data_IF_589711805358
#
_entry.id   IF_589711805358
#
_cell.length_a   1.000
_cell.length_b   1.000
_cell.length_c   1.000
_cell.angle_alpha   90.00
_cell.angle_beta   90.00
_cell.angle_gamma   90.00
#
_symmetry.space_group_name_H-M   'P 1'
#
loop_
_entity.id
_entity.type
_entity.pdbx_description
1 polymer ?
#
# COMPACT_ATOMS: atom_id res chain seq x y z
N UNK A 1 -27.62 -4.44 16.87
CA UNK A 1 -27.79 -5.59 15.52
C UNK A 1 -26.12 -6.91 15.85
N UNK A 2 -26.41 -7.99 16.50
CA UNK A 2 -25.70 -9.49 16.72
C UNK A 2 -25.57 -9.36 15.34
N UNK A 3 -24.42 -9.06 14.18
CA UNK A 3 -23.88 -9.58 13.45
C UNK A 3 -23.36 -11.19 13.48
N UNK A 4 -24.18 -12.02 12.65
CA UNK A 4 -23.88 -13.34 13.06
C UNK A 4 -22.77 -13.89 11.89
N UNK A 5 -21.34 -14.36 12.36
CA UNK A 5 -20.15 -14.65 11.85
C UNK A 5 -20.17 -16.19 11.35
N UNK A 6 -19.76 -16.05 9.56
CA UNK A 6 -19.47 -16.87 9.40
C UNK A 6 -17.96 -17.75 8.74
N UNK A 7 -17.69 -18.56 8.47
CA UNK A 7 -16.04 -18.76 7.81
C UNK A 7 -15.77 -19.33 6.28
N UNK A 8 -15.48 -18.49 6.04
CA UNK A 8 -15.44 -18.45 4.25
C UNK A 8 -14.42 -19.40 3.92
N UNK A 9 -15.53 -20.88 3.00
CA UNK A 9 -14.31 -21.88 2.99
C UNK A 9 -13.29 -22.11 1.62
N UNK A 10 -13.44 -20.55 1.28
CA UNK A 10 -12.35 -19.95 0.32
C UNK A 10 -10.79 -19.36 1.02
N UNK A 11 -11.16 -18.56 1.65
CA UNK A 11 -10.03 -17.89 2.35
C UNK A 11 -9.82 -18.03 3.87
N UNK A 12 -10.72 -19.03 4.83
CA UNK A 12 -10.53 -19.42 5.90
C UNK A 12 -11.14 -18.59 7.18
N UNK A 13 -11.21 -17.39 6.67
CA UNK A 13 -11.63 -15.95 8.03
C UNK A 13 -12.95 -16.46 7.76
N UNK A 14 -13.42 -15.17 9.30
CA UNK A 14 -14.38 -15.38 9.59
C UNK A 14 -15.30 -14.11 9.33
N UNK A 15 -16.47 -13.88 8.27
CA UNK A 15 -16.47 -12.64 7.80
C UNK A 15 -18.23 -12.84 8.10
N UNK A 16 -18.72 -11.49 7.54
CA UNK A 16 -20.45 -11.39 8.28
C UNK A 16 -21.27 -12.12 7.20
N UNK A 17 -22.33 -12.90 8.21
CA UNK A 17 -23.05 -13.61 7.57
C UNK A 17 -23.52 -12.47 5.71
N UNK A 18 -23.02 -12.68 4.63
CA UNK A 18 -24.00 -12.44 3.51
C UNK A 18 -23.73 -12.85 2.17
N UNK A 19 -23.98 -12.73 0.92
CA UNK A 19 -23.90 -13.30 -0.47
C UNK A 19 -22.21 -13.46 -0.53
N UNK A 20 -21.78 -12.49 -0.21
CA UNK A 20 -20.08 -12.63 -0.53
C UNK A 20 -19.62 -12.54 0.84
N UNK A 21 -18.46 -13.65 0.44
CA UNK A 21 -17.05 -12.83 1.79
C UNK A 21 -16.47 -11.87 1.55
N UNK A 22 -16.12 -10.83 2.33
CA UNK A 22 -15.78 -9.23 2.27
C UNK A 22 -14.42 -9.35 2.49
N UNK A 23 -13.44 -10.50 2.29
CA UNK A 23 -12.39 -10.61 2.60
C UNK A 23 -11.50 -10.94 0.95
N UNK A 24 -12.42 -12.14 0.38
CA UNK A 24 -11.82 -12.56 -1.15
C UNK A 24 -12.92 -12.64 -2.20
N UNK A 25 -14.09 -11.65 -1.67
CA UNK A 25 -15.63 -12.15 -2.44
C UNK A 25 -16.02 -13.07 -3.22
N UNK A 26 -15.74 -14.59 -2.51
CA UNK A 26 -16.28 -15.78 -2.70
C UNK A 26 -17.86 -16.07 -2.23
N UNK A 27 -18.48 -16.25 -3.15
CA UNK A 27 -19.91 -16.34 -2.36
C UNK A 27 -20.01 -17.39 -1.57
N UNK A 28 -21.28 -17.25 -0.44
CA UNK A 28 -20.91 -17.49 0.62
C UNK A 28 -22.52 -18.39 0.53
N UNK A 29 -23.57 -18.05 0.09
CA UNK A 29 -24.90 -18.47 -0.35
C UNK A 29 -25.08 -18.84 -1.77
N UNK A 30 -25.28 -20.19 -1.68
CA UNK A 30 -25.70 -20.59 -3.34
C UNK A 30 -27.04 -20.14 -3.13
N UNK A 31 -27.56 -20.08 -4.73
CA UNK A 31 -29.04 -19.55 -5.00
C UNK A 31 -30.04 -21.14 -4.66
N UNK A 32 -30.81 -20.18 -4.41
CA UNK A 32 -32.26 -21.61 -3.17
C UNK A 32 -32.77 -22.10 -4.89
N UNK A 33 -32.66 -22.79 -4.96
CA UNK A 33 -33.44 -24.37 -5.33
C UNK A 33 -35.06 -24.82 -4.48
N UNK A 34 -36.08 -24.32 -5.05
CA UNK A 34 -37.42 -24.67 -4.33
C UNK A 34 -37.53 -25.41 -4.13
N UNK A 35 -38.22 -26.06 -2.57
CA UNK A 35 -39.01 -27.20 -2.47
C UNK A 35 -39.34 -26.74 -1.28
N UNK A 36 -41.00 -26.88 -0.79
CA UNK A 36 -42.43 -26.06 -0.06
C UNK A 36 -41.55 -27.55 1.43
N UNK A 37 -42.48 -26.77 2.30
CA UNK A 37 -42.31 -27.37 4.05
C UNK A 37 -43.69 -28.48 4.85
N UNK A 38 -43.12 -28.83 5.93
CA UNK A 38 -43.48 -28.13 6.90
C UNK A 38 -42.92 -28.85 8.37
N UNK A 39 -42.95 -28.28 9.39
CA UNK A 39 -44.12 -28.64 10.24
C UNK A 39 -43.46 -27.49 11.45
N UNK A 40 -44.35 -27.04 12.66
CA UNK A 40 -44.69 -26.49 13.29
C UNK A 40 -44.29 -27.03 14.90
N UNK A 41 -43.76 -26.11 15.97
CA UNK A 41 -44.44 -26.20 17.50
C UNK A 41 -43.78 -24.92 17.89
N UNK A 42 -45.11 -24.18 18.24
CA UNK A 42 -44.82 -23.28 19.39
C UNK A 42 -44.25 -23.86 20.91
N UNK A 43 -43.57 -23.24 21.74
CA UNK A 43 -44.35 -22.89 23.10
C UNK A 43 -43.47 -22.32 24.06
N UNK A 44 -43.88 -20.80 24.74
CA UNK A 44 -43.96 -20.55 26.10
C UNK A 44 -43.06 -19.84 26.89
N UNK A 45 -42.96 -18.39 26.58
CA UNK A 45 -43.39 -17.69 27.80
C UNK A 45 -43.01 -17.95 29.26
N UNK A 46 -42.49 -16.86 30.41
CA UNK A 46 -42.27 -16.37 31.47
C UNK A 46 -41.45 -16.97 32.35
N UNK A 47 -40.65 -15.67 32.76
CA UNK A 47 -40.97 -15.06 34.34
C UNK A 47 -39.69 -14.13 34.80
N UNK A 48 -39.85 -12.87 35.11
CA UNK A 48 -39.82 -11.97 36.13
C UNK A 48 -38.68 -12.42 37.59
N UNK A 49 -37.91 -11.51 37.56
CA UNK A 49 -38.20 -9.99 38.11
C UNK A 49 -36.73 -9.80 38.90
N UNK A 50 -36.85 -8.13 38.73
CA UNK A 50 -35.96 -7.76 40.78
C UNK A 50 -34.17 -7.46 40.11
N UNK A 51 -33.76 -6.68 40.66
CA UNK A 51 -33.84 -4.93 41.17
C UNK A 51 -33.09 -4.40 40.81
N UNK A 52 -33.02 -2.79 40.80
CA UNK A 52 -33.33 -1.68 41.46
C UNK A 52 -32.14 -1.73 42.54
N UNK A 53 -31.22 -0.46 42.91
CA UNK A 53 -31.02 0.93 42.22
C UNK A 53 -29.62 1.28 43.52
N UNK A 54 -28.92 2.38 43.39
CA UNK A 54 -28.54 3.57 44.02
C UNK A 54 -27.23 3.60 43.51
N UNK A 55 -26.76 5.04 42.77
CA UNK A 55 -26.57 6.01 43.17
C UNK A 55 -25.35 6.64 44.37
N UNK A 56 -24.25 7.10 43.85
CA UNK A 56 -23.48 8.13 44.59
C UNK A 56 -23.03 8.97 43.67
N UNK A 57 -23.23 10.37 43.47
CA UNK A 57 -21.89 11.06 42.73
C UNK A 57 -21.31 12.25 43.24
N UNK A 58 -20.54 12.72 42.75
CA UNK A 58 -19.93 14.08 43.41
C UNK A 58 -18.21 13.96 43.15
N UNK A 59 -16.98 14.80 43.20
CA UNK A 59 -16.99 15.90 42.18
C UNK A 59 -15.25 15.82 41.96
N UNK A 60 -15.42 16.49 40.79
CA UNK A 60 -13.79 17.42 40.31
C UNK A 60 -13.04 18.37 40.98
N UNK A 61 -11.81 18.48 41.12
CA UNK A 61 -11.58 19.65 40.38
C UNK A 61 -10.61 19.68 39.02
N UNK A 62 -10.60 20.89 38.03
CA UNK A 62 -9.97 21.21 36.80
C UNK A 62 -9.03 21.37 36.68
N UNK A 63 -8.67 20.81 35.42
CA UNK A 63 -6.93 21.53 35.22
C UNK A 63 -7.41 21.92 33.70
N UNK A 64 -6.27 23.30 33.51
CA UNK A 64 -6.39 24.22 32.53
C UNK A 64 -5.98 23.35 30.98
N UNK A 65 -6.64 23.91 29.69
CA UNK A 65 -6.08 23.49 28.16
C UNK A 65 -4.60 23.80 27.94
N UNK A 66 -4.47 22.78 27.73
CA UNK A 66 -3.05 22.78 27.14
C UNK A 66 -2.81 22.91 25.46
N UNK A 67 -2.66 23.67 25.22
CA UNK A 67 -2.33 24.40 23.87
C UNK A 67 -1.62 22.61 22.99
N UNK A 68 -2.35 22.85 21.80
CA UNK A 68 -2.25 21.44 20.30
C UNK A 68 0.03 21.75 20.01
N UNK A 69 0.52 21.32 20.96
CA UNK A 69 2.18 20.61 20.15
C UNK A 69 1.99 20.19 18.98
N UNK A 70 2.02 20.85 17.98
CA UNK A 70 2.44 20.19 16.91
C UNK A 70 3.33 19.04 16.94
N UNK A 71 2.55 18.58 16.40
CA UNK A 71 2.75 16.60 16.17
C UNK A 71 4.31 16.96 15.20
N UNK A 72 5.02 16.60 15.66
CA UNK A 72 6.45 16.13 14.94
C UNK A 72 6.70 14.63 14.46
N UNK A 73 5.18 13.82 14.40
CA UNK A 73 5.51 12.18 14.28
C UNK A 73 4.12 12.02 13.05
N UNK A 74 3.21 12.70 12.80
CA UNK A 74 2.09 12.90 11.51
C UNK A 74 2.45 12.66 10.47
N UNK A 75 3.54 13.12 10.44
CA UNK A 75 3.96 13.10 8.39
C UNK A 75 3.78 12.07 7.77
N UNK A 76 4.58 10.79 8.12
CA UNK A 76 4.76 9.60 7.83
C UNK A 76 3.19 8.71 7.48
N UNK A 77 2.10 9.04 8.54
CA UNK A 77 1.18 8.68 8.36
C UNK A 77 0.18 9.10 7.66
N UNK A 78 0.33 10.27 6.76
CA UNK A 78 -0.58 11.10 5.56
C UNK A 78 0.27 10.50 4.11
N UNK A 79 1.58 10.34 4.15
CA UNK A 79 1.78 9.59 2.73
C UNK A 79 1.47 8.34 2.89
N UNK A 80 2.05 7.76 4.15
CA UNK A 80 1.17 5.93 3.78
C UNK A 80 -0.16 5.96 3.60
N UNK A 81 -1.22 6.92 4.10
CA UNK A 81 -2.92 6.74 4.11
C UNK A 81 -3.12 6.92 2.55
N UNK A 82 -2.05 8.10 1.74
CA UNK A 82 -2.24 8.16 0.55
C UNK A 82 -2.12 7.32 -0.51
N UNK A 83 -0.72 6.47 -0.46
CA UNK A 83 -0.44 5.16 -0.57
C UNK A 83 -1.45 4.03 -0.71
N UNK A 84 -2.10 4.18 0.65
CA UNK A 84 -2.69 2.56 1.01
C UNK A 84 -4.00 2.94 0.10
N UNK A 85 -4.54 4.72 -0.29
CA UNK A 85 -5.52 5.11 -0.95
C UNK A 85 -5.30 4.41 -2.35
N UNK A 86 -4.63 5.00 -2.83
CA UNK A 86 -3.93 4.59 -4.67
C UNK A 86 -3.75 2.92 -4.31
N UNK A 87 -2.80 2.62 -3.80
CA UNK A 87 -2.98 0.81 -3.47
C UNK A 87 -4.65 0.51 -4.02
N UNK A 88 -5.48 0.58 -2.81
CA UNK A 88 -6.77 -0.17 -2.65
C UNK A 88 -7.74 0.35 -4.07
N UNK A 89 -7.30 1.07 -4.85
CA UNK A 89 -7.42 1.94 -6.18
C UNK A 89 -7.20 0.80 -7.24
N UNK A 90 -5.99 0.92 -7.55
CA UNK A 90 -5.28 -0.19 -8.38
C UNK A 90 -5.89 -1.17 -8.19
N UNK A 91 -5.91 -1.81 -7.03
CA UNK A 91 -6.82 -3.42 -6.75
C UNK A 91 -8.10 -3.16 -7.52
N UNK A 92 -9.13 -2.51 -6.65
CA UNK A 92 -10.30 -2.72 -7.36
C UNK A 92 -10.46 -2.59 -8.79
N UNK A 93 -9.28 -2.03 -9.20
CA UNK A 93 -9.48 -1.30 -10.55
C UNK A 93 -8.58 -2.59 -11.60
N UNK A 94 -7.97 -3.45 -11.25
CA UNK A 94 -7.15 -4.62 -11.48
C UNK A 94 -8.54 -5.66 -11.88
N UNK A 95 -8.78 -5.92 -10.54
CA UNK A 95 -10.04 -6.63 -10.67
C UNK A 95 -11.40 -6.47 -11.46
N UNK A 96 -11.47 -5.13 -11.52
CA UNK A 96 -12.90 -4.81 -12.85
C UNK A 96 -12.24 -5.20 -13.83
N UNK A 97 -10.84 -5.02 -14.58
CA UNK A 97 -10.37 -5.52 -15.82
C UNK A 97 -10.53 -7.02 -15.62
N UNK A 98 -10.37 -7.67 -14.57
CA UNK A 98 -10.48 -9.16 -14.46
C UNK A 98 -12.05 -10.05 -14.62
N UNK A 99 -12.68 -9.03 -13.88
CA UNK A 99 -13.85 -9.50 -13.99
C UNK A 99 -14.63 -8.95 -15.74
N UNK A 100 -13.88 -8.39 -16.23
CA UNK A 100 -14.66 -7.59 -17.63
C UNK A 100 -14.04 -8.56 -18.89
N UNK A 101 -12.32 -8.97 -18.15
CA UNK A 101 -11.92 -10.24 -19.31
C UNK A 101 -12.75 -11.53 -19.38
N UNK A 102 -13.29 -11.88 -18.02
CA UNK A 102 -13.87 -12.99 -17.59
C UNK A 102 -15.17 -12.32 -18.32
N UNK A 103 -15.67 -11.77 -18.90
CA UNK A 103 -17.28 -11.59 -19.26
C UNK A 103 -18.25 -11.48 -18.39
N UNK A 104 -18.33 -11.41 -16.97
CA UNK A 104 -18.78 -11.11 -15.79
C UNK A 104 -19.71 -9.68 -15.78
N UNK A 105 -18.69 -8.84 -16.57
CA UNK A 105 -18.92 -7.49 -16.41
C UNK A 105 -19.78 -7.12 -18.02
N UNK A 106 -20.80 -5.66 -18.19
CA UNK A 106 -21.30 -5.80 -19.11
C UNK A 106 -20.36 -4.11 -19.13
N UNK A 107 -20.37 -3.83 -20.84
CA UNK A 107 -19.09 -3.45 -21.49
C UNK A 107 -19.75 -1.29 -21.02
N UNK A 108 -20.66 -1.68 -20.67
CA UNK A 108 -21.38 0.05 -20.29
C UNK A 108 -21.24 0.50 -18.82
N UNK A 109 -21.53 -0.64 -17.79
CA UNK A 109 -21.32 -0.56 -16.34
C UNK A 109 -19.58 -0.72 -16.42
N UNK A 110 -18.64 -1.48 -17.01
CA UNK A 110 -17.59 -1.46 -16.93
C UNK A 110 -17.11 0.30 -17.18
N UNK A 111 -17.33 0.79 -18.19
CA UNK A 111 -16.86 2.14 -18.83
C UNK A 111 -17.05 2.82 -17.65
N UNK A 112 -18.29 3.05 -17.09
CA UNK A 112 -18.75 4.06 -16.03
C UNK A 112 -18.09 3.92 -14.68
N UNK A 113 -17.71 2.57 -14.41
CA UNK A 113 -16.63 2.26 -13.28
C UNK A 113 -15.18 2.75 -13.85
N UNK A 114 -14.96 2.09 -14.45
CA UNK A 114 -13.73 2.82 -14.98
C UNK A 114 -12.95 4.06 -15.30
N UNK A 115 -14.07 4.85 -16.12
CA UNK A 115 -14.10 6.60 -15.49
C UNK A 115 -14.08 7.46 -14.14
N UNK A 116 -15.05 6.34 -13.26
CA UNK A 116 -15.13 6.73 -11.89
C UNK A 116 -13.52 6.20 -11.41
N UNK A 117 -13.23 5.44 -11.10
CA UNK A 117 -12.19 5.03 -10.98
C UNK A 117 -10.24 5.44 -11.30
N UNK A 118 -10.64 5.60 -12.63
CA UNK A 118 -9.60 6.55 -13.53
C UNK A 118 -9.71 8.12 -12.88
N UNK A 119 -10.56 8.83 -12.61
CA UNK A 119 -10.84 10.02 -12.38
C UNK A 119 -10.54 10.44 -10.77
N UNK A 120 -10.26 9.04 -9.57
CA UNK A 120 -10.12 9.32 -8.35
C UNK A 120 -8.66 8.85 -8.68
N UNK A 121 -7.91 7.90 -9.33
CA UNK A 121 -6.85 7.54 -9.08
C UNK A 121 -5.96 8.75 -9.72
N UNK A 122 -6.31 9.56 -10.63
CA UNK A 122 -5.34 10.67 -11.12
C UNK A 122 -5.67 11.55 -10.42
N UNK A 123 -6.07 11.91 -9.50
CA UNK A 123 -6.78 13.01 -8.42
C UNK A 123 -5.31 12.67 -7.08
N UNK A 124 -6.02 11.11 -6.95
CA UNK A 124 -4.54 11.00 -5.58
C UNK A 124 -3.43 11.01 -6.29
N UNK A 125 -3.02 10.82 -7.62
CA UNK A 125 -1.55 10.62 -8.30
C UNK A 125 -1.29 12.25 -8.43
N UNK A 126 -1.67 13.01 -8.91
CA UNK A 126 -1.31 14.09 -8.74
C UNK A 126 -1.39 14.75 -7.55
N UNK A 127 -1.67 14.44 -6.82
CA UNK A 127 -1.26 14.87 -4.88
C UNK A 127 0.05 14.36 -4.70
N UNK A 128 -0.06 12.48 -5.05
CA UNK A 128 1.55 12.10 -4.81
C UNK A 128 2.90 12.51 -5.56
N UNK A 129 2.64 13.05 -6.73
CA UNK A 129 3.54 13.53 -7.25
C UNK A 129 3.90 14.95 -7.18
N UNK A 130 3.27 15.72 -6.61
CA UNK A 130 3.13 17.18 -5.92
C UNK A 130 4.38 16.83 -4.45
N UNK A 131 4.13 16.39 -3.91
CA UNK A 131 4.28 15.56 -2.36
C UNK A 131 5.79 14.76 -2.91
N UNK A 132 6.16 14.02 -4.00
CA UNK A 132 7.44 13.51 -4.18
C UNK A 132 8.23 14.82 -4.95
N UNK A 133 7.73 15.92 -5.61
CA UNK A 133 8.55 16.98 -6.37
C UNK A 133 8.75 17.90 -4.88
N UNK A 134 8.08 18.38 -3.82
CA UNK A 134 8.28 18.86 -2.91
C UNK A 134 9.35 17.70 -1.97
N UNK A 135 9.40 16.53 -1.83
CA UNK A 135 10.30 15.87 -1.18
C UNK A 135 11.52 15.88 -1.87
N UNK A 136 11.87 15.58 -3.30
CA UNK A 136 13.09 15.58 -3.83
C UNK A 136 13.88 16.71 -3.88
N UNK A 137 13.10 17.97 -4.19
CA UNK A 137 13.44 19.33 -3.65
C UNK A 137 14.15 19.49 -2.55
N UNK A 138 13.46 19.53 -1.62
CA UNK A 138 14.49 19.39 -0.38
C UNK A 138 15.48 18.45 -0.15
N UNK A 139 15.36 17.32 -0.52
CA UNK A 139 16.67 16.38 -0.49
C UNK A 139 17.58 17.07 -1.32
N UNK A 140 17.14 17.51 -2.28
CA UNK A 140 18.56 18.36 -3.38
C UNK A 140 18.87 19.35 -3.03
N UNK A 141 18.45 20.21 -2.22
CA UNK A 141 18.38 21.38 -1.55
C UNK A 141 19.69 20.98 -0.41
N UNK A 142 19.27 20.23 0.38
CA UNK A 142 19.64 19.62 1.59
C UNK A 142 21.53 19.20 1.06
N UNK A 143 21.03 18.57 0.42
CA UNK A 143 22.48 17.66 -0.29
C UNK A 143 23.31 19.47 -0.99
N UNK A 144 22.93 20.11 -1.63
CA UNK A 144 23.52 21.33 -2.18
C UNK A 144 24.06 21.96 -0.96
N UNK A 145 23.26 21.88 0.00
CA UNK A 145 24.02 22.86 1.40
C UNK A 145 25.09 22.15 2.01
N UNK A 146 24.85 20.61 2.15
CA UNK A 146 26.15 20.14 2.88
C UNK A 146 27.39 19.90 2.20
N UNK A 147 27.45 19.90 1.16
CA UNK A 147 28.14 20.38 -0.40
C UNK A 147 29.02 21.70 -0.05
N UNK A 148 28.36 22.72 -0.19
CA UNK A 148 28.68 24.59 0.23
C UNK A 148 29.64 24.15 1.54
N UNK A 149 28.87 23.48 2.67
CA UNK A 149 29.05 23.62 3.80
C UNK A 149 30.53 22.76 3.90
N UNK A 150 30.74 21.50 2.94
CA UNK A 150 31.78 20.68 3.41
C UNK A 150 33.13 21.65 2.24
N UNK A 151 32.98 22.22 1.43
CA UNK A 151 34.07 23.10 0.99
C UNK A 151 34.18 24.49 1.61
N UNK A 152 33.09 25.53 2.42
CA UNK A 152 33.62 25.73 3.35
C UNK A 152 34.52 25.14 4.65
N UNK A 153 34.17 24.43 5.32
CA UNK A 153 35.18 23.86 5.94
C UNK A 153 36.59 23.47 5.35
N UNK A 154 36.86 22.88 4.48
CA UNK A 154 38.27 22.58 4.28
C UNK A 154 38.63 23.46 3.44
N UNK A 155 38.32 24.61 3.24
CA UNK A 155 38.99 26.28 3.28
C UNK A 155 38.82 26.83 4.66
N UNK A 156 38.74 25.84 5.96
CA UNK A 156 38.86 26.56 6.89
C UNK A 156 38.20 28.15 7.41
N UNK A 157 36.83 28.47 6.79
CA UNK A 157 35.91 29.20 7.17
C UNK A 157 34.93 29.05 7.85
N UNK A 158 34.86 27.46 8.26
CA UNK A 158 34.01 26.45 9.33
C UNK A 158 35.03 25.69 9.90
N UNK A 159 34.76 26.10 11.65
CA UNK A 159 35.29 25.11 12.05
C UNK A 159 34.94 23.94 12.46
N UNK A 160 35.40 22.86 12.59
CA UNK A 160 35.14 21.19 12.94
C UNK A 160 33.76 21.01 13.67
N UNK A 161 33.72 21.71 15.14
CA UNK A 161 32.47 21.72 15.68
C UNK A 161 31.52 21.77 14.72
N UNK A 162 31.39 23.33 14.54
CA UNK A 162 30.35 23.90 13.37
C UNK A 162 30.13 23.12 12.16
N UNK A 163 30.50 22.91 11.80
CA UNK A 163 31.01 21.73 10.93
C UNK A 163 29.93 20.54 10.84
N UNK A 164 30.62 19.75 11.92
CA UNK A 164 29.76 18.50 12.37
C UNK A 164 28.76 18.66 12.83
N UNK A 165 27.89 19.39 13.75
CA UNK A 165 26.84 19.89 14.14
C UNK A 165 25.78 20.17 13.13
N UNK A 166 25.90 20.99 11.45
CA UNK A 166 25.34 21.05 11.05
C UNK A 166 25.44 20.08 9.85
N UNK A 167 26.24 19.04 9.44
CA UNK A 167 26.43 18.28 9.21
C UNK A 167 25.23 17.33 9.67
N UNK A 168 25.72 16.72 11.02
CA UNK A 168 24.44 15.85 11.34
C UNK A 168 23.06 16.30 11.46
N UNK A 169 22.64 17.68 11.42
CA UNK A 169 21.39 18.15 11.05
C UNK A 169 21.23 17.96 9.82
N UNK A 170 21.68 18.76 8.71
CA UNK A 170 20.94 17.97 7.78
C UNK A 170 21.01 16.27 6.88
N UNK A 171 22.11 15.73 7.91
CA UNK A 171 21.98 13.78 7.51
C UNK A 171 20.51 13.35 8.40
N UNK A 172 20.36 14.16 9.16
CA UNK A 172 18.86 13.38 9.70
C UNK A 172 17.76 14.26 9.21
N UNK A 173 18.20 15.45 8.90
CA UNK A 173 16.61 15.89 7.79
C UNK A 173 16.34 15.01 6.81
N UNK A 174 17.43 14.74 5.86
CA UNK A 174 17.75 13.80 5.05
C UNK A 174 16.93 12.68 5.07
N UNK A 175 17.53 11.86 6.19
CA UNK A 175 17.16 10.34 7.00
C UNK A 175 15.78 10.59 7.32
N UNK A 176 15.13 11.59 7.57
CA UNK A 176 13.72 11.48 7.88
C UNK A 176 12.73 11.51 6.46
N UNK A 177 13.24 12.34 5.44
CA UNK A 177 12.84 12.58 3.92
C UNK A 177 12.95 11.25 3.16
N UNK A 178 14.01 10.73 3.41
CA UNK A 178 14.33 9.18 2.61
C UNK A 178 13.27 8.49 2.67
N UNK A 179 13.01 8.02 3.96
CA UNK A 179 11.28 6.92 4.13
C UNK A 179 10.17 7.45 3.73
N UNK A 180 10.01 8.75 3.66
CA UNK A 180 8.58 9.26 3.29
C UNK A 180 9.02 9.59 1.37
N UNK A 181 9.35 9.60 0.70
CA UNK A 181 9.68 9.48 -0.39
C UNK A 181 9.77 7.95 -0.92
N UNK A 182 10.19 7.15 0.22
CA UNK A 182 9.92 5.64 -0.75
C UNK A 182 8.46 5.32 -0.73
N UNK A 183 7.88 5.50 0.59
CA UNK A 183 6.44 5.59 0.61
C UNK A 183 5.58 5.81 -0.61
N UNK A 184 6.22 6.79 -1.05
CA UNK A 184 5.48 7.88 -2.45
C UNK A 184 5.66 7.04 -3.47
N UNK A 185 6.64 6.94 -3.81
CA UNK A 185 7.83 5.76 -5.10
C UNK A 185 6.81 4.79 -5.04
N UNK A 186 5.97 3.89 -4.06
CA UNK A 186 5.68 2.79 -4.53
C UNK A 186 4.11 2.72 -4.58
N UNK A 187 3.34 3.12 -5.40
CA UNK A 187 2.07 3.64 -4.96
C UNK A 187 1.13 2.12 -5.21
N UNK A 188 1.53 1.33 -5.63
CA UNK A 188 0.97 -0.61 -5.25
C UNK A 188 1.28 -0.79 -3.72
N UNK A 189 1.98 -0.32 -2.93
CA UNK A 189 2.01 -0.75 -1.75
C UNK A 189 2.80 -2.44 -1.34
N UNK A 190 3.84 -2.30 -2.96
CA UNK A 190 4.17 -3.98 -2.79
C UNK A 190 5.69 -3.55 -2.46
N UNK A 191 5.52 -4.96 -1.45
CA UNK A 191 6.76 -5.07 -1.14
C UNK A 191 7.77 -5.86 -2.49
N UNK A 192 8.99 -5.36 -1.93
CA UNK A 192 10.21 -5.37 -2.95
C UNK A 192 10.41 -6.86 -3.86
N UNK A 193 10.48 -8.00 -3.09
CA UNK A 193 10.78 -9.11 -3.48
C UNK A 193 9.19 -9.73 -4.53
N UNK A 194 8.28 -8.97 -4.03
CA UNK A 194 7.06 -9.46 -4.64
C UNK A 194 6.64 -8.80 -6.11
N UNK A 195 7.17 -7.80 -6.53
CA UNK A 195 7.45 -7.00 -8.12
C UNK A 195 7.53 -7.84 -8.79
N UNK A 196 8.19 -8.67 -9.05
CA UNK A 196 8.38 -9.60 -10.17
C UNK A 196 7.13 -10.36 -10.69
N UNK A 197 7.22 -11.16 -9.65
CA UNK A 197 5.18 -11.77 -10.00
C UNK A 197 4.20 -10.88 -10.21
N UNK A 198 4.30 -9.42 -9.73
CA UNK A 198 3.44 -8.51 -9.67
C UNK A 198 3.28 -7.48 -11.21
N UNK A 199 4.60 -8.07 -11.24
CA UNK A 199 5.02 -7.34 -13.12
C UNK A 199 4.32 -8.15 -14.13
N UNK A 200 4.45 -9.15 -13.67
CA UNK A 200 4.12 -10.32 -14.96
C UNK A 200 2.75 -10.55 -15.17
N UNK A 201 2.02 -10.34 -13.67
CA UNK A 201 0.38 -10.24 -13.49
C UNK A 201 -0.09 -9.47 -14.42
N UNK A 202 0.56 -8.06 -14.37
CA UNK A 202 0.10 -7.01 -14.92
C UNK A 202 0.34 -7.40 -16.85
N UNK A 203 1.61 -7.50 -17.24
CA UNK A 203 2.06 -7.90 -18.23
C UNK A 203 0.75 -8.54 -18.78
N UNK A 204 0.57 -10.05 -18.34
CA UNK A 204 0.10 -10.98 -18.98
C UNK A 204 -1.39 -10.29 -18.99
N UNK A 205 -2.18 -9.38 -17.94
CA UNK A 205 -3.28 -8.72 -18.35
C UNK A 205 -3.23 -7.28 -19.11
N UNK A 206 -1.88 -6.99 -19.41
CA UNK A 206 -2.27 -6.37 -20.64
C UNK A 206 -2.51 -7.19 -22.10
N UNK A 207 -1.60 -8.07 -22.25
CA UNK A 207 -2.16 -8.68 -23.21
C UNK A 207 -3.32 -9.40 -23.31
N UNK A 208 -3.37 -10.27 -22.39
CA UNK A 208 -5.18 -10.91 -22.41
C UNK A 208 -6.09 -9.74 -22.60
N UNK A 209 -5.93 -8.38 -22.20
CA UNK A 209 -6.83 -7.45 -22.88
C UNK A 209 -6.58 -6.54 -24.27
N UNK A 210 -5.59 -6.39 -24.70
CA UNK A 210 -5.09 -6.06 -25.93
C UNK A 210 -5.70 -7.36 -26.97
N UNK A 211 -5.52 -8.48 -26.54
CA UNK A 211 -5.74 -9.63 -27.39
C UNK A 211 -7.15 -10.11 -27.81
N UNK A 212 -7.87 -9.55 -26.64
CA UNK A 212 -9.60 -9.88 -26.37
C UNK A 212 -10.54 -8.40 -26.56
N UNK A 213 -9.95 -7.24 -27.06
CA UNK A 213 -10.39 -5.92 -27.11
C UNK A 213 -11.32 -5.50 -27.83
N UNK A 214 -11.26 -6.30 -29.64
CA UNK A 214 -12.69 -6.94 -30.27
C UNK A 214 -13.53 -7.79 -29.93
N UNK A 215 -13.29 -7.88 -29.44
CA UNK A 215 -14.28 -8.94 -28.82
C UNK A 215 -15.41 -8.79 -27.40
N UNK A 216 -14.98 -7.54 -26.91
CA UNK A 216 -15.38 -6.76 -25.88
C UNK A 216 -16.52 -6.20 -25.52
N UNK A 217 -16.75 -5.63 -26.59
CA UNK A 217 -17.52 -4.38 -27.54
C UNK A 217 -17.42 -2.91 -26.50
N UNK A 218 -16.36 -2.43 -26.26
CA UNK A 218 -16.00 -1.55 -25.59
C UNK A 218 -15.14 -0.97 -27.14
N UNK A 219 -16.16 0.82 -26.81
CA UNK A 219 -15.64 1.43 -27.77
C UNK A 219 -13.89 1.85 -28.03
N UNK A 220 -13.02 2.31 -29.33
CA UNK A 220 -11.96 1.88 -29.22
C UNK A 220 -11.00 3.09 -28.03
N UNK A 221 -12.21 4.39 -28.00
CA UNK A 221 -11.20 5.16 -27.20
C UNK A 221 -11.27 4.57 -25.88
N UNK A 222 -11.84 4.39 -25.36
CA UNK A 222 -12.28 3.71 -23.78
C UNK A 222 -11.30 2.56 -23.79
N UNK A 223 -10.97 1.69 -24.50
CA UNK A 223 -10.46 -0.04 -24.97
C UNK A 223 -9.04 0.92 -24.89
N UNK A 224 -8.57 1.98 -26.00
CA UNK A 224 -7.42 2.74 -25.50
C UNK A 224 -6.65 3.36 -24.46
N UNK A 225 -7.87 4.02 -23.87
CA UNK A 225 -7.53 4.50 -22.45
C UNK A 225 -6.80 3.22 -21.54
N UNK A 226 -7.74 2.13 -21.16
CA UNK A 226 -7.37 1.02 -20.22
C UNK A 226 -6.11 0.67 -20.10
N UNK A 227 -6.09 0.76 -21.87
CA UNK A 227 -4.48 -0.21 -22.46
C UNK A 227 -3.45 0.85 -22.24
N UNK A 228 -3.75 2.16 -21.68
CA UNK A 228 -2.78 3.20 -21.88
C UNK A 228 -2.33 3.18 -19.83
N UNK A 229 -3.57 2.56 -19.34
CA UNK A 229 -3.26 3.21 -17.90
C UNK A 229 -2.76 1.60 -17.20
N UNK A 230 -2.82 0.79 -17.80
CA UNK A 230 -2.47 -0.89 -17.74
C UNK A 230 -0.71 -0.24 -18.02
N UNK A 231 -0.39 0.16 -19.27
CA UNK A 231 0.76 1.01 -19.69
C UNK A 231 2.04 1.51 -18.76
N UNK A 232 0.99 2.99 -18.34
CA UNK A 232 1.44 3.49 -16.99
C UNK A 232 1.64 2.80 -15.50
N UNK A 233 0.88 1.70 -15.42
CA UNK A 233 1.28 1.17 -13.93
C UNK A 233 2.70 0.23 -14.43
N UNK A 234 3.04 -0.28 -15.72
CA UNK A 234 3.86 -1.48 -16.33
C UNK A 234 5.15 0.05 -15.64
N UNK A 235 4.75 1.22 -16.39
CA UNK A 235 6.03 2.23 -16.15
C UNK A 235 6.51 2.84 -15.02
N UNK A 236 5.55 2.74 -14.01
CA UNK A 236 5.47 3.24 -12.54
C UNK A 236 6.63 1.79 -11.58
N UNK A 237 5.92 0.74 -12.07
CA UNK A 237 6.92 -0.32 -11.40
C UNK A 237 8.19 -0.54 -12.31
N UNK A 238 8.42 0.01 -13.54
CA UNK A 238 9.82 -0.28 -13.79
C UNK A 238 10.74 0.52 -12.94
N UNK A 239 10.42 1.67 -12.42
CA UNK A 239 11.25 2.27 -11.12
C UNK A 239 11.69 1.73 -10.22
N UNK A 240 10.89 1.22 -9.23
CA UNK A 240 10.54 0.08 -8.56
C UNK A 240 11.77 -1.37 -8.79
N UNK A 241 11.02 -1.41 -9.70
CA UNK A 241 12.24 -3.28 -10.41
C UNK A 241 13.36 -2.79 -10.51
N UNK A 242 14.25 -1.27 -10.84
CA UNK A 242 15.34 -1.26 -10.42
C UNK A 242 15.90 -1.07 -9.10
N UNK A 243 15.00 -0.81 -8.11
CA UNK A 243 15.61 -1.11 -6.76
C UNK A 243 15.57 -2.97 -6.27
N UNK A 244 14.56 -3.48 -7.03
CA UNK A 244 14.86 -5.05 -7.01
C UNK A 244 15.95 -5.71 -7.25
N UNK A 245 16.02 -5.30 -8.48
CA UNK A 245 17.51 -5.58 -9.41
C UNK A 245 18.46 -5.58 -8.96
N UNK A 246 19.33 -4.30 -7.85
CA UNK A 246 19.72 -4.00 -7.19
C UNK A 246 19.94 -4.98 -5.55
N UNK A 247 19.03 -4.85 -5.02
CA UNK A 247 18.95 -5.69 -4.04
C UNK A 247 19.28 -7.31 -4.07
N UNK A 248 19.19 -7.66 -5.59
CA UNK A 248 19.23 -9.02 -6.20
C UNK A 248 20.45 -9.40 -6.34
N UNK A 249 21.42 -8.20 -7.14
CA UNK A 249 22.43 -8.60 -7.61
C UNK A 249 23.60 -8.54 -6.26
N UNK A 250 23.03 -7.73 -5.29
CA UNK A 250 23.77 -7.31 -4.30
C UNK A 250 24.05 -8.41 -3.42
N UNK A 251 22.66 -9.70 -3.00
CA UNK A 251 22.58 -11.04 -2.67
C UNK A 251 22.96 -12.10 -3.62
N UNK A 252 23.37 -11.92 -5.06
CA UNK A 252 24.26 -12.87 -5.65
C UNK A 252 25.71 -12.78 -5.60
N UNK A 253 25.80 -11.40 -5.29
CA UNK A 253 27.89 -10.85 -5.31
C UNK A 253 27.57 -11.65 -3.63
N UNK A 254 27.20 -11.52 -2.63
CA UNK A 254 27.25 -11.95 -1.41
C UNK A 254 27.21 -13.80 -1.25
N UNK A 255 26.39 -14.22 -1.93
CA UNK A 255 26.28 -16.07 -2.38
C UNK A 255 27.81 -16.02 -3.07
N UNK A 256 28.12 -15.63 -4.03
CA UNK A 256 29.40 -15.61 -5.30
C UNK A 256 30.89 -15.50 -3.91
N UNK A 257 30.85 -14.64 -3.16
CA UNK A 257 32.05 -14.47 -2.00
C UNK A 257 31.69 -15.51 -1.14
N UNK A 258 30.45 -15.75 -0.31
CA UNK A 258 30.51 -17.02 0.53
C UNK A 258 31.16 -18.40 -0.30
N UNK A 259 30.55 -18.60 -1.27
CA UNK A 259 31.12 -19.76 -1.97
C UNK A 259 32.26 -19.80 -2.56
N UNK A 260 33.51 -18.70 -2.48
CA UNK A 260 34.98 -18.81 -2.82
C UNK A 260 35.41 -19.08 -1.95
N UNK A 261 34.86 -18.80 -0.64
CA UNK A 261 35.50 -18.38 0.51
C UNK A 261 35.93 -16.91 1.25
N UNK A 262 35.79 -16.04 0.58
CA UNK A 262 35.83 -15.06 1.08
C UNK A 262 35.51 -14.12 2.29
N UNK A 263 34.43 -15.44 2.40
CA UNK A 263 33.57 -14.57 3.91
C UNK A 263 33.53 -15.66 4.79
N UNK A 264 33.10 -15.50 6.26
CA UNK A 264 32.65 -16.82 6.97
C UNK A 264 31.07 -16.66 6.87
N UNK A 265 30.81 -17.51 7.67
CA UNK A 265 28.98 -17.55 7.09
C UNK A 265 28.45 -17.20 8.37
N UNK A 266 29.04 -16.65 9.30
CA UNK A 266 28.26 -15.51 10.19
C UNK A 266 28.42 -14.40 9.42
N UNK A 267 29.11 -13.84 9.05
CA UNK A 267 29.43 -12.49 7.84
C UNK A 267 28.13 -12.97 6.90
N UNK A 268 27.98 -13.66 6.29
CA UNK A 268 27.24 -14.03 4.81
C UNK A 268 25.77 -14.10 5.30
N UNK A 269 25.30 -14.80 6.58
CA UNK A 269 24.28 -14.82 7.42
C UNK A 269 23.65 -13.72 7.55
N UNK A 270 24.85 -12.79 8.41
CA UNK A 270 24.13 -11.71 8.74
C UNK A 270 23.91 -10.58 7.26
N UNK A 271 24.79 -10.54 6.68
CA UNK A 271 24.45 -9.85 5.34
C UNK A 271 23.64 -10.44 4.50
N UNK A 272 23.53 -11.33 4.17
CA UNK A 272 21.98 -12.04 3.78
C UNK A 272 20.44 -11.36 4.20
N UNK A 273 20.34 -11.42 5.35
CA UNK A 273 19.23 -10.96 6.24
C UNK A 273 18.76 -10.11 6.24
N UNK A 274 20.09 -9.27 6.22
CA UNK A 274 19.87 -7.63 6.18
C UNK A 274 19.36 -7.29 4.98
N UNK A 275 20.10 -8.08 3.74
CA UNK A 275 19.30 -7.58 2.51
C UNK A 275 18.44 -8.32 1.95
N UNK A 276 17.98 -9.62 2.60
CA UNK A 276 16.33 -9.85 2.06
C UNK A 276 15.18 -9.29 3.05
N UNK A 277 15.73 -8.44 4.29
CA UNK A 277 14.76 -8.02 5.09
C UNK A 277 14.71 -6.44 3.99
N UNK A 278 15.26 -6.29 3.53
CA UNK A 278 14.99 -5.26 2.79
C UNK A 278 14.12 -5.56 1.34
N UNK A 279 14.08 -6.23 0.88
CA UNK A 279 13.27 -7.02 -0.20
C UNK A 279 11.65 -7.35 0.46
N UNK A 280 11.95 -7.87 1.94
CA UNK A 280 10.49 -7.47 2.85
C UNK A 280 9.51 -5.87 2.82
N UNK A 281 10.55 -5.55 3.14
CA UNK A 281 9.67 -4.03 3.08
C UNK A 281 9.42 -3.71 1.89
N UNK A 282 8.08 -2.51 2.48
CA UNK A 282 7.46 -1.57 1.14
C UNK A 282 8.65 -0.80 0.85
N UNK A 283 8.89 -0.12 -0.14
CA UNK A 283 10.01 0.86 -0.30
C UNK A 283 9.45 2.37 0.51
N UNK A 284 10.43 2.72 1.33
CA UNK A 284 10.18 4.35 2.61
C UNK A 284 10.11 3.04 3.54
N UNK A 285 9.78 2.28 4.11
CA UNK A 285 9.79 1.40 5.59
C UNK A 285 11.32 1.14 6.36
N UNK A 286 12.07 1.99 5.76
CA UNK A 286 13.17 2.00 6.24
C UNK A 286 13.88 3.09 7.31
#
# INVERSE_FOLDING_TARGET
>A
MSSTRITCPNCGRSTIKGKFCIYCGYTLEPAPTPVEPPEVSEELLTKAEQQAADIVATPSPEAKPSEPIATAEETPVEEKRLTDQIASIYNWWLRLVDIFLNKEADAEIFTELHKEYKSRLDALNQKREAEIRKTEERINELTSNLEKLKVKHEIGEVPDRVYITQKLEIDREIGRLRPKLGILQNPFNIRLGDLPSFKEQLEERLEKFNANIKNLGLSDGIAAEVAGELQKALKILEVLMSQHRKISKELEKLEIRFKIGELKQSEYLSQKQKLERQLELTAGSV
#
